data_IF_195482864987
#
_entry.id   IF_195482864987
#
_cell.length_a   1.000
_cell.length_b   1.000
_cell.length_c   1.000
_cell.angle_alpha   90.00
_cell.angle_beta   90.00
_cell.angle_gamma   90.00
#
_symmetry.space_group_name_H-M   'P 1'
#
loop_
_entity.id
_entity.type
_entity.pdbx_description
1 polymer ?
#
# COMPACT_ATOMS: atom_id res chain seq x y z
N UNK A 1 5.52 10.48 -28.91
CA UNK A 1 5.56 12.17 -27.38
C UNK A 1 5.03 11.53 -26.13
N UNK A 2 5.39 11.75 -25.12
CA UNK A 2 4.82 11.26 -23.59
C UNK A 2 3.54 11.64 -23.36
N UNK A 3 3.05 10.96 -22.60
CA UNK A 3 1.64 11.50 -22.39
C UNK A 3 1.68 11.84 -20.44
N UNK A 4 0.56 12.38 -20.13
CA UNK A 4 0.70 12.74 -18.61
C UNK A 4 -0.75 12.86 -18.34
N UNK A 5 -0.74 12.15 -17.14
CA UNK A 5 -2.44 11.76 -16.80
C UNK A 5 -2.79 12.47 -15.06
N UNK A 6 -3.84 13.03 -14.68
CA UNK A 6 -3.91 13.07 -13.28
C UNK A 6 -5.49 13.30 -12.92
N UNK A 7 -5.55 11.72 -12.13
CA UNK A 7 -7.19 11.87 -11.80
C UNK A 7 -7.27 12.33 -10.20
N UNK A 8 -8.45 13.07 -9.93
CA UNK A 8 -8.78 13.14 -8.70
C UNK A 8 -9.90 12.90 -8.14
N UNK A 9 -10.22 13.14 -6.31
CA UNK A 9 -11.28 12.74 -6.27
C UNK A 9 -11.81 11.38 -6.68
N UNK A 10 -10.65 10.94 -6.24
CA UNK A 10 -10.82 9.36 -6.63
C UNK A 10 -11.99 8.21 -6.15
N UNK A 11 -12.19 8.53 -4.82
CA UNK A 11 -13.64 7.89 -4.02
C UNK A 11 -13.27 7.80 -2.73
N UNK A 12 -14.28 7.61 -2.02
CA UNK A 12 -14.33 6.98 -0.40
C UNK A 12 -14.79 5.76 -0.49
N UNK A 13 -14.29 5.18 0.23
CA UNK A 13 -14.35 3.96 0.54
C UNK A 13 -14.11 3.59 2.23
N UNK A 14 -16.08 3.69 2.13
CA UNK A 14 -16.32 3.23 3.71
C UNK A 14 -15.74 1.86 3.99
N UNK A 15 -15.42 2.22 5.36
CA UNK A 15 -15.38 0.95 6.12
C UNK A 15 -17.24 -0.22 5.90
N UNK A 16 -17.16 -1.00 5.49
CA UNK A 16 -18.31 -2.12 5.70
C UNK A 16 -19.21 -2.30 4.17
N UNK A 17 -19.31 -1.93 2.90
CA UNK A 17 -19.80 -2.15 2.08
C UNK A 17 -19.50 -3.41 0.87
N UNK A 18 -20.18 -4.44 1.15
CA UNK A 18 -20.11 -5.84 0.57
C UNK A 18 -19.12 -5.76 -1.36
N UNK A 19 -18.78 -6.98 -1.56
CA UNK A 19 -18.62 -7.42 -2.94
C UNK A 19 -17.54 -8.12 -2.83
N UNK A 20 -16.95 -9.18 -2.78
CA UNK A 20 -15.80 -10.46 -3.25
C UNK A 20 -14.32 -9.72 -3.56
N UNK A 21 -13.83 -10.51 -2.92
CA UNK A 21 -12.12 -9.92 -2.05
C UNK A 21 -11.20 -10.99 -2.04
N UNK A 22 -9.81 -10.07 -1.85
CA UNK A 22 -8.98 -10.93 -1.51
C UNK A 22 -8.42 -10.93 -0.14
N UNK A 23 -8.57 -12.14 0.79
CA UNK A 23 -8.98 -12.15 2.04
C UNK A 23 -7.55 -11.41 3.04
N UNK A 24 -7.93 -10.47 4.03
CA UNK A 24 -7.26 -9.69 4.52
C UNK A 24 -6.19 -10.90 4.91
N UNK A 25 -4.88 -10.09 5.79
CA UNK A 25 -4.38 -11.18 6.56
C UNK A 25 -4.64 -11.25 8.23
N UNK A 26 -4.82 -12.23 8.52
CA UNK A 26 -5.10 -12.40 10.02
C UNK A 26 -3.28 -12.23 10.96
N UNK A 27 -2.54 -12.31 10.14
CA UNK A 27 -1.13 -12.45 10.13
C UNK A 27 -0.92 -10.99 11.24
N UNK A 28 -1.14 -10.27 12.04
CA UNK A 28 -0.91 -8.86 12.63
C UNK A 28 0.98 -8.86 12.59
N UNK A 29 1.74 -10.29 13.05
CA UNK A 29 3.11 -10.49 12.84
C UNK A 29 3.39 -10.15 11.33
N UNK A 30 2.73 -10.45 10.23
CA UNK A 30 3.21 -10.04 8.98
C UNK A 30 3.31 -8.24 8.42
N UNK A 31 2.45 -7.29 9.49
CA UNK A 31 2.92 -6.05 9.21
C UNK A 31 4.13 -5.75 10.04
N UNK A 32 4.30 -6.18 11.18
CA UNK A 32 5.76 -5.88 11.49
C UNK A 32 6.83 -6.41 11.06
N UNK A 33 6.79 -7.85 10.56
CA UNK A 33 7.81 -8.55 9.89
C UNK A 33 8.25 -7.51 8.15
N UNK A 34 7.23 -6.88 7.64
CA UNK A 34 7.26 -5.87 6.47
C UNK A 34 7.63 -4.99 6.28
N UNK A 35 7.39 -4.17 7.92
CA UNK A 35 7.88 -2.81 8.40
C UNK A 35 9.47 -2.97 8.98
N UNK A 36 9.46 -3.92 9.69
CA UNK A 36 11.38 -4.16 10.01
C UNK A 36 11.99 -4.28 8.69
N UNK A 37 11.33 -5.44 7.27
CA UNK A 37 12.59 -5.76 6.38
C UNK A 37 12.31 -4.41 5.41
N UNK A 38 11.65 -3.50 5.40
CA UNK A 38 11.45 -2.08 4.49
C UNK A 38 12.75 -1.50 5.72
N UNK A 39 12.79 -1.06 6.76
CA UNK A 39 13.43 -0.34 7.85
C UNK A 39 15.02 -0.50 7.74
N UNK A 40 15.30 -2.17 7.40
CA UNK A 40 16.43 -2.26 7.03
C UNK A 40 17.36 -2.10 5.37
N UNK A 41 16.38 -1.83 4.91
CA UNK A 41 16.30 -1.69 3.34
C UNK A 41 17.15 -2.82 2.53
N UNK A 42 16.51 -3.92 2.66
CA UNK A 42 16.85 -5.07 2.57
C UNK A 42 16.25 -5.14 1.05
N UNK A 43 15.04 -4.56 0.85
CA UNK A 43 14.00 -4.17 -0.38
C UNK A 43 13.86 -3.11 -1.52
N UNK A 44 13.63 -2.82 -2.91
CA UNK A 44 13.86 -1.72 -3.41
C UNK A 44 12.18 -1.04 -3.04
N UNK A 45 12.16 -1.10 -2.11
CA UNK A 45 11.33 -0.28 -1.47
C UNK A 45 11.20 0.85 0.04
N UNK A 46 11.83 1.46 -0.02
CA UNK A 46 11.96 2.69 1.39
C UNK A 46 10.53 3.28 1.40
N UNK A 47 10.47 2.74 2.89
CA UNK A 47 8.75 3.26 3.83
C UNK A 47 9.39 4.62 4.26
N UNK A 48 9.03 5.66 3.84
CA UNK A 48 9.45 7.08 4.39
C UNK A 48 8.25 7.26 5.10
N UNK A 49 8.66 8.30 6.50
CA UNK A 49 7.33 9.11 7.14
C UNK A 49 7.65 10.52 7.42
N UNK A 50 6.75 11.21 6.65
CA UNK A 50 7.18 12.82 6.52
C UNK A 50 8.00 12.51 6.04
N UNK A 51 8.59 11.87 4.77
CA UNK A 51 9.97 11.96 3.83
C UNK A 51 11.12 11.24 4.78
N UNK A 52 10.69 10.49 6.09
CA UNK A 52 12.10 10.59 7.00
C UNK A 52 12.18 9.37 6.53
N UNK A 53 13.50 8.01 7.06
CA UNK A 53 13.66 6.65 7.13
C UNK A 53 12.50 6.66 8.63
N UNK A 54 12.41 4.94 8.37
CA UNK A 54 12.35 4.42 9.71
C UNK A 54 12.97 4.77 10.68
N UNK A 55 14.16 4.32 10.55
CA UNK A 55 15.18 4.62 12.00
C UNK A 55 15.45 6.03 12.30
N UNK A 56 15.39 6.86 10.88
CA UNK A 56 15.28 8.27 11.94
C UNK A 56 13.74 8.85 12.83
N UNK A 57 13.19 8.49 11.99
CA UNK A 57 11.93 8.34 12.84
C UNK A 57 11.88 7.39 14.52
N UNK A 58 12.27 6.73 14.43
CA UNK A 58 12.26 6.02 15.90
C UNK A 58 12.92 6.90 16.66
N UNK A 59 14.11 7.34 15.81
CA UNK A 59 15.19 7.83 17.09
C UNK A 59 14.33 9.15 17.57
N UNK A 60 13.77 9.94 16.31
CA UNK A 60 13.10 11.59 17.23
C UNK A 60 11.82 11.19 18.08
N UNK A 61 11.45 9.81 17.79
CA UNK A 61 9.67 9.54 18.20
C UNK A 61 9.86 9.69 19.66
N UNK A 62 9.87 9.78 20.64
CA UNK A 62 9.91 9.93 22.26
C UNK A 62 9.17 8.63 22.51
N UNK A 63 9.67 7.21 21.67
CA UNK A 63 8.95 6.40 22.51
C UNK A 63 10.19 5.37 23.09
N UNK A 64 9.62 4.41 23.64
CA UNK A 64 10.97 3.31 24.31
C UNK A 64 10.49 2.35 23.14
N UNK A 65 11.80 2.18 22.38
CA UNK A 65 11.90 0.99 21.87
C UNK A 65 13.42 0.13 21.85
N UNK A 66 13.08 -1.41 21.89
CA UNK A 66 14.76 -1.81 22.14
C UNK A 66 15.34 -1.79 21.42
N UNK A 67 15.09 -1.59 19.99
CA UNK A 67 15.87 -1.51 18.90
C UNK A 67 15.82 -0.38 17.75
N UNK A 68 16.65 0.40 17.82
CA UNK A 68 16.26 2.04 17.10
C UNK A 68 16.48 2.13 15.34
N UNK A 69 16.24 0.19 15.11
CA UNK A 69 16.13 0.24 13.29
C UNK A 69 15.36 -0.50 13.39
N UNK A 70 14.51 -1.45 14.13
CA UNK A 70 13.55 -2.44 14.28
C UNK A 70 12.46 -2.28 14.99
N UNK A 71 10.93 -3.04 15.12
CA UNK A 71 10.56 -3.65 16.19
C UNK A 71 10.91 -4.52 16.39
N UNK A 72 10.45 -4.71 17.81
CA UNK A 72 11.04 -6.05 18.78
C UNK A 72 9.79 -7.04 18.98
N UNK A 73 8.71 -6.85 18.93
CA UNK A 73 7.30 -7.31 18.95
C UNK A 73 6.05 -6.22 18.26
N UNK A 74 5.10 -6.95 18.32
CA UNK A 74 3.40 -6.03 17.76
C UNK A 74 2.96 -4.61 18.65
N UNK A 75 3.45 -5.30 20.32
CA UNK A 75 3.39 -4.02 21.12
C UNK A 75 3.87 -2.64 20.70
N UNK A 76 5.30 -2.54 20.23
CA UNK A 76 6.25 -1.93 19.98
C UNK A 76 5.52 -1.43 19.14
N UNK A 77 5.20 -2.00 17.64
CA UNK A 77 4.61 -1.19 16.16
C UNK A 77 3.29 -0.89 16.69
N UNK A 78 2.00 -1.13 17.55
CA UNK A 78 1.18 -0.92 18.22
C UNK A 78 1.55 0.53 19.05
N UNK A 79 2.57 0.80 19.46
CA UNK A 79 2.84 2.07 20.57
C UNK A 79 3.21 3.00 19.39
N UNK A 80 3.78 2.62 18.65
CA UNK A 80 4.07 3.73 17.29
C UNK A 80 3.03 4.21 16.61
N UNK A 81 2.34 3.32 15.66
CA UNK A 81 0.81 3.52 15.29
C UNK A 81 0.19 4.42 16.26
N UNK A 82 -0.18 3.87 17.43
CA UNK A 82 -0.69 4.99 18.36
C UNK A 82 -0.23 6.67 18.79
N UNK A 83 1.30 6.34 19.11
CA UNK A 83 1.67 7.84 19.59
C UNK A 83 2.19 8.51 18.28
N UNK A 84 2.57 8.08 17.37
CA UNK A 84 3.25 8.69 16.06
C UNK A 84 2.46 9.00 14.82
N UNK A 85 1.40 7.86 14.32
CA UNK A 85 0.99 8.08 13.15
C UNK A 85 -0.38 8.44 13.45
N UNK A 86 -1.17 8.14 14.78
CA UNK A 86 -2.43 8.51 15.22
C UNK A 86 -2.43 9.30 16.50
N UNK A 87 -1.31 10.33 16.43
CA UNK A 87 -1.59 10.65 18.07
C UNK A 87 -2.38 11.65 18.03
N UNK A 88 -2.82 12.33 16.94
CA UNK A 88 -3.44 13.85 16.91
C UNK A 88 -5.21 13.01 16.96
N UNK A 89 -5.59 11.82 17.23
CA UNK A 89 -7.08 11.06 17.16
C UNK A 89 -7.27 10.97 18.42
N UNK A 90 -8.54 10.96 19.01
CA UNK A 90 -9.58 10.40 20.56
C UNK A 90 -8.38 8.66 20.52
N UNK A 91 -8.26 8.26 22.09
CA UNK A 91 -8.26 7.03 21.80
C UNK A 91 -9.23 5.69 21.86
N UNK A 92 -9.90 6.38 21.16
CA UNK A 92 -10.98 5.30 21.03
C UNK A 92 -10.61 5.37 19.56
N UNK A 93 -10.38 6.04 18.72
CA UNK A 93 -10.29 6.10 17.35
C UNK A 93 -8.62 5.45 17.11
N UNK A 94 -7.94 5.90 17.84
CA UNK A 94 -6.74 5.41 17.64
C UNK A 94 -6.79 3.90 17.68
N UNK A 95 -7.26 3.20 18.44
CA UNK A 95 -7.34 1.53 18.82
C UNK A 95 -7.97 1.19 17.49
N UNK A 96 -9.29 1.90 16.90
CA UNK A 96 -9.29 0.96 15.80
C UNK A 96 -8.25 1.35 14.34
N UNK A 97 -8.20 2.88 14.37
CA UNK A 97 -6.60 2.91 13.35
C UNK A 97 -5.69 2.03 13.14
N UNK A 98 -5.03 1.79 14.71
CA UNK A 98 -4.19 0.66 14.67
C UNK A 98 -4.63 -0.85 13.93
N UNK A 99 -5.78 -1.29 14.65
CA UNK A 99 -5.88 -2.53 14.16
C UNK A 99 -5.93 -2.24 12.87
N UNK A 100 -6.84 -1.64 11.98
CA UNK A 100 -6.92 -1.53 10.69
C UNK A 100 -5.46 -1.27 10.00
N UNK A 101 -4.34 0.06 10.49
CA UNK A 101 -3.31 -0.11 9.80
C UNK A 101 -2.68 -1.90 9.94
N UNK A 102 -2.43 -2.39 11.30
CA UNK A 102 -1.86 -3.44 11.25
C UNK A 102 -2.43 -4.41 9.81
N UNK A 103 -3.76 -4.90 9.72
CA UNK A 103 -4.24 -5.44 8.98
C UNK A 103 -4.02 -5.01 7.41
N UNK A 104 -3.46 -3.53 6.83
CA UNK A 104 -3.80 -3.40 6.12
C UNK A 104 -1.85 -2.51 5.52
N UNK A 105 -1.66 -2.34 6.57
CA UNK A 105 0.05 -1.48 5.86
C UNK A 105 1.34 -3.22 5.98
N UNK A 106 1.23 -3.87 5.13
CA UNK A 106 1.65 -4.94 4.81
C UNK A 106 2.22 -4.70 3.15
N UNK A 107 2.75 -5.50 2.55
CA UNK A 107 3.47 -5.82 1.53
C UNK A 107 2.42 -6.19 0.51
N UNK A 108 1.47 -6.76 0.23
CA UNK A 108 0.46 -7.36 -0.51
C UNK A 108 -1.04 -6.27 0.03
N UNK A 109 -1.12 -5.55 0.75
CA UNK A 109 -1.92 -4.33 1.43
C UNK A 109 -2.24 -3.20 0.95
N UNK A 110 -3.02 -2.62 1.22
CA UNK A 110 -3.28 -1.08 1.05
C UNK A 110 -2.07 -0.08 0.31
N UNK A 111 -1.15 0.23 1.08
CA UNK A 111 -0.20 1.21 0.39
C UNK A 111 0.36 0.73 -0.80
N UNK A 112 0.25 -0.53 -1.08
CA UNK A 112 1.00 -1.15 -2.04
C UNK A 112 -0.02 -1.48 -3.45
N UNK A 113 -1.35 -0.49 -3.54
CA UNK A 113 -2.40 -0.93 -4.31
C UNK A 113 -2.00 -0.98 -5.69
N UNK A 114 -1.45 0.30 -5.90
CA UNK A 114 -0.84 0.52 -7.47
C UNK A 114 -0.05 -0.46 -7.91
N UNK A 115 1.51 -0.96 -7.10
CA UNK A 115 1.94 -2.22 -7.26
C UNK A 115 0.97 -3.28 -7.82
N UNK A 116 0.40 -3.48 -6.69
CA UNK A 116 -0.44 -5.44 -6.91
C UNK A 116 -1.21 -4.78 -8.36
N UNK A 117 -1.90 -3.65 -8.12
CA UNK A 117 -2.73 -3.84 -9.61
C UNK A 117 -2.13 -3.93 -10.83
N UNK A 118 -0.79 -2.89 -11.15
CA UNK A 118 0.02 -3.14 -12.34
C UNK A 118 0.58 -4.34 -12.77
N UNK A 119 1.00 -5.05 -11.43
CA UNK A 119 2.13 -6.40 -11.23
C UNK A 119 0.77 -7.18 -11.39
N UNK A 120 -0.78 -6.98 -11.71
CA UNK A 120 -1.47 -7.93 -12.01
C UNK A 120 -1.94 -7.68 -13.38
N UNK A 121 -2.18 -6.51 -13.73
CA UNK A 121 -2.43 -6.61 -15.62
C UNK A 121 -0.86 -7.38 -16.62
N UNK A 122 -0.43 -7.77 -16.14
CA UNK A 122 0.86 -8.76 -16.84
C UNK A 122 1.02 -9.75 -17.02
N UNK A 123 -0.71 -10.04 -17.70
CA UNK A 123 -1.00 -10.86 -18.28
C UNK A 123 -0.81 -10.90 -20.08
N UNK A 124 -0.57 -9.74 -20.23
CA UNK A 124 -0.51 -8.92 -21.79
C UNK A 124 1.41 -9.36 -22.43
N UNK A 125 0.76 -8.19 -23.51
CA UNK A 125 2.50 -8.81 -24.70
C UNK A 125 3.69 -8.15 -23.77
N UNK A 126 3.02 -6.96 -23.37
CA UNK A 126 4.26 -5.96 -22.64
C UNK A 126 3.92 -6.16 -21.00
N UNK A 127 5.15 -6.13 -19.96
CA UNK A 127 4.54 -6.29 -18.72
C UNK A 127 6.10 -5.10 -17.83
N UNK A 128 5.22 -4.34 -17.33
CA UNK A 128 6.21 -3.31 -16.21
C UNK A 128 6.89 -4.24 -15.15
N UNK A 129 8.32 -4.36 -15.17
CA UNK A 129 8.69 -4.98 -13.67
C UNK A 129 9.91 -4.77 -13.12
N UNK A 130 9.56 -4.60 -11.97
CA UNK A 130 10.70 -4.57 -10.74
C UNK A 130 10.51 -2.92 -10.59
N UNK A 131 9.20 -2.51 -10.28
CA UNK A 131 9.36 -0.90 -9.78
C UNK A 131 9.95 -0.77 -8.83
N UNK A 132 10.51 0.32 -8.95
CA UNK A 132 11.51 1.30 -7.68
C UNK A 132 10.20 1.93 -7.26
N UNK A 133 9.58 1.00 -5.79
CA UNK A 133 8.49 1.75 -4.62
C UNK A 133 8.72 2.91 -4.05
N UNK A 134 8.52 3.64 -3.90
CA UNK A 134 8.45 4.29 -2.27
C UNK A 134 7.20 4.78 -1.68
N UNK A 135 6.97 4.35 -0.21
CA UNK A 135 5.47 4.88 0.24
C UNK A 135 6.25 5.79 1.45
N UNK A 136 5.66 6.95 1.00
CA UNK A 136 5.49 8.04 2.28
C UNK A 136 3.98 7.99 3.02
N UNK A 137 4.26 7.49 4.43
CA UNK A 137 3.58 8.05 5.34
C UNK A 137 3.48 9.42 6.25
N UNK A 138 2.12 10.23 5.59
CA UNK A 138 2.39 11.69 6.38
C UNK A 138 1.27 11.72 6.89
N UNK A 139 1.26 11.80 8.53
CA UNK A 139 0.40 12.34 9.49
C UNK A 139 -0.18 13.64 9.34
N UNK A 140 -1.52 14.12 9.04
CA UNK A 140 -2.17 15.24 8.55
C UNK A 140 -3.35 15.17 10.00
N UNK A 141 -4.13 16.69 9.71
CA UNK A 141 -4.54 16.79 10.44
C UNK A 141 -6.09 16.11 10.27
N UNK A 142 -6.69 15.61 9.11
CA UNK A 142 -7.26 14.71 8.51
C UNK A 142 -7.31 13.34 8.68
N UNK A 143 -6.33 12.62 9.11
CA UNK A 143 -5.85 11.60 8.72
C UNK A 143 -4.57 11.25 7.92
N UNK A 144 -4.26 9.81 7.83
CA UNK A 144 -2.99 9.76 7.50
C UNK A 144 -2.98 9.71 6.02
N UNK A 145 -2.03 10.46 5.66
CA UNK A 145 -2.58 10.48 4.12
C UNK A 145 -1.23 9.35 3.85
N UNK A 146 -1.72 8.36 2.79
CA UNK A 146 -0.48 7.11 2.23
C UNK A 146 0.25 8.08 1.16
N UNK A 147 1.42 8.24 0.55
CA UNK A 147 2.09 8.14 -0.84
C UNK A 147 2.72 7.08 -1.86
N UNK A 148 2.09 6.17 -2.09
CA UNK A 148 2.39 5.51 -3.09
C UNK A 148 3.39 6.14 -4.38
N UNK A 149 4.51 5.79 -4.67
CA UNK A 149 5.29 6.10 -5.54
C UNK A 149 6.15 4.63 -6.59
N UNK A 150 5.84 5.00 -7.81
CA UNK A 150 6.74 3.81 -8.43
C UNK A 150 7.59 4.15 -9.49
N UNK A 151 8.20 3.65 -10.23
CA UNK A 151 9.43 4.38 -11.31
C UNK A 151 9.73 3.24 -11.90
N UNK A 152 8.95 2.85 -12.72
CA UNK A 152 9.03 1.73 -13.92
C UNK A 152 10.26 2.04 -14.81
N UNK A 153 11.47 1.35 -14.72
CA UNK A 153 12.36 1.74 -15.24
C UNK A 153 12.66 0.06 -16.76
N UNK A 154 11.82 -0.49 -16.17
CA UNK A 154 12.21 -2.34 -17.29
C UNK A 154 10.70 -2.33 -17.88
N UNK A 155 10.76 -2.63 -18.73
CA UNK A 155 9.82 -3.42 -19.49
C UNK A 155 10.29 -4.93 -20.02
N UNK A 156 9.38 -5.56 -19.62
CA UNK A 156 8.89 -7.47 -20.37
C UNK A 156 8.29 -7.15 -21.93
N UNK A 157 9.24 -7.67 -22.30
CA UNK A 157 8.23 -7.84 -24.22
C UNK A 157 8.60 -8.97 -24.54
N UNK A 158 8.05 -9.48 -25.56
CA UNK A 158 7.96 -10.46 -26.58
C UNK A 158 9.59 -10.37 -27.23
N UNK A 159 10.10 -9.38 -27.26
CA UNK A 159 11.56 -9.07 -28.07
C UNK A 159 12.58 -9.07 -26.75
N UNK A 160 12.24 -9.38 -24.92
CA UNK A 160 13.06 -9.22 -24.30
C UNK A 160 12.53 -8.06 -23.43
N UNK A 161 13.88 -8.07 -22.54
CA UNK A 161 14.08 -6.84 -21.01
C UNK A 161 14.41 -5.51 -21.72
N UNK A 162 13.38 -4.46 -21.91
CA UNK A 162 14.03 -3.20 -22.28
C UNK A 162 14.24 -2.35 -21.41
N UNK A 163 15.60 -1.95 -20.31
CA UNK A 163 15.92 -1.12 -19.63
C UNK A 163 15.90 0.14 -20.03
N UNK A 164 16.40 1.39 -18.90
CA UNK A 164 16.11 2.87 -18.89
C UNK A 164 17.43 2.63 -17.94
N UNK A 165 18.42 3.12 -18.36
CA UNK A 165 19.30 3.37 -16.98
C UNK A 165 19.50 4.86 -17.04
N UNK A 166 20.44 5.63 -15.76
CA UNK A 166 20.13 6.83 -15.14
C UNK A 166 18.69 7.18 -14.82
N UNK A 167 18.45 8.49 -15.33
CA UNK A 167 17.34 9.28 -14.48
C UNK A 167 16.02 9.16 -15.14
N UNK A 168 16.06 8.24 -16.07
CA UNK A 168 15.04 7.82 -16.89
C UNK A 168 14.39 7.24 -16.73
N UNK A 169 12.84 6.90 -17.26
CA UNK A 169 11.98 5.53 -16.92
C UNK A 169 10.62 5.63 -17.74
N UNK A 170 10.49 4.41 -18.06
CA UNK A 170 8.83 4.09 -19.00
C UNK A 170 7.85 5.24 -18.63
N UNK A 171 7.44 4.71 -17.21
CA UNK A 171 6.79 5.04 -16.32
C UNK A 171 6.87 5.69 -15.15
N UNK A 172 5.78 6.52 -14.43
CA UNK A 172 6.01 7.07 -13.20
C UNK A 172 4.79 6.83 -12.54
N UNK A 173 4.03 6.10 -11.57
CA UNK A 173 3.08 6.35 -10.67
C UNK A 173 3.15 7.04 -9.63
N UNK A 174 1.97 8.11 -9.16
CA UNK A 174 1.87 8.34 -7.92
C UNK A 174 1.06 8.33 -7.66
N UNK A 175 0.28 7.38 -6.32
CA UNK A 175 -0.69 7.37 -5.74
C UNK A 175 -0.96 8.46 -4.56
N UNK A 176 -1.76 8.85 -4.13
CA UNK A 176 -2.15 9.66 -2.92
C UNK A 176 -3.44 8.89 -2.51
N UNK A 177 -3.81 8.40 -1.23
CA UNK A 177 -4.55 8.35 -0.10
C UNK A 177 -4.41 8.76 0.96
N UNK A 178 -5.54 8.90 1.64
CA UNK A 178 -6.25 9.26 2.87
C UNK A 178 -6.85 8.01 3.87
N UNK A 179 -6.10 7.83 4.42
CA UNK A 179 -6.46 6.87 5.73
C UNK A 179 -6.98 7.36 6.89
N UNK A 180 -8.53 7.06 7.38
CA UNK A 180 -8.58 7.86 8.59
C UNK A 180 -10.09 7.06 9.11
N UNK A 181 -10.38 7.13 10.33
CA UNK A 181 -11.88 6.60 11.33
C UNK A 181 -12.87 6.26 9.94
N UNK A 182 -13.34 7.20 8.87
CA UNK A 182 -14.52 6.95 8.19
C UNK A 182 -13.69 6.24 6.69
N UNK A 183 -12.58 5.69 6.25
CA UNK A 183 -12.12 4.61 5.54
C UNK A 183 -11.07 5.16 5.40
N UNK A 184 -10.86 4.42 3.92
CA UNK A 184 -9.54 5.07 2.86
C UNK A 184 -10.59 5.95 1.78
N UNK A 185 -10.09 6.79 1.65
CA UNK A 185 -9.71 7.89 0.80
C UNK A 185 -9.06 7.95 -0.67
N UNK A 186 -9.39 7.77 -1.61
CA UNK A 186 -8.41 7.88 -2.94
C UNK A 186 -8.21 9.27 -3.20
N UNK A 187 -7.22 10.41 -2.83
CA UNK A 187 -7.37 11.62 -3.45
C UNK A 187 -6.63 11.79 -4.77
N UNK A 188 -5.98 11.18 -5.23
CA UNK A 188 -5.39 11.93 -6.43
C UNK A 188 -4.20 10.40 -6.96
N UNK A 189 -4.34 9.82 -8.32
CA UNK A 189 -3.60 9.22 -9.06
C UNK A 189 -3.53 10.01 -10.38
N UNK A 190 -1.48 10.30 -10.30
CA UNK A 190 -0.80 10.69 -11.09
C UNK A 190 0.12 9.76 -12.03
N UNK A 191 0.21 9.65 -13.15
CA UNK A 191 0.93 8.91 -13.91
C UNK A 191 1.25 9.75 -15.25
N UNK A 192 2.91 9.87 -15.20
CA UNK A 192 3.68 10.56 -16.33
C UNK A 192 4.27 8.85 -16.90
N UNK A 193 4.42 9.18 -18.07
CA UNK A 193 4.26 7.66 -19.15
C UNK A 193 4.98 8.11 -20.51
N UNK A 194 6.37 8.75 -20.32
CA UNK A 194 6.97 8.90 -21.26
C UNK A 194 6.84 8.19 -22.62
N UNK A 195 7.46 6.63 -21.89
CA UNK A 195 7.20 5.23 -23.14
C UNK A 195 6.01 5.37 -23.12
N UNK A 196 5.20 5.49 -25.30
CA UNK A 196 4.32 4.75 -25.77
C UNK A 196 3.66 3.38 -25.45
N UNK A 197 5.49 2.42 -25.23
CA UNK A 197 4.90 1.13 -25.49
C UNK A 197 4.24 0.83 -23.60
N UNK A 198 5.07 1.43 -22.89
CA UNK A 198 4.14 1.17 -21.26
C UNK A 198 2.88 2.07 -21.24
N UNK A 199 2.53 2.57 -22.06
CA UNK A 199 1.10 3.57 -22.17
C UNK A 199 -0.10 2.11 -22.37
N UNK A 200 0.27 0.96 -22.78
CA UNK A 200 -0.77 0.16 -23.12
C UNK A 200 -0.70 -0.84 -21.72
N UNK A 201 0.05 -0.98 -20.75
CA UNK A 201 -0.40 -1.31 -19.21
C UNK A 201 -1.29 -0.52 -18.37
N UNK A 202 -0.62 0.98 -18.81
CA UNK A 202 -1.00 2.04 -17.69
C UNK A 202 -2.66 2.78 -18.19
N UNK A 203 -3.35 1.93 -19.35
CA UNK A 203 -4.40 2.39 -19.56
C UNK A 203 -5.37 2.88 -18.97
N UNK A 204 -5.97 4.06 -19.05
CA UNK A 204 -6.17 4.94 -17.87
C UNK A 204 -7.59 4.56 -17.00
N UNK A 205 -8.21 3.86 -17.52
CA UNK A 205 -9.66 3.63 -16.83
C UNK A 205 -9.66 2.24 -16.55
N UNK A 206 -8.92 1.42 -17.21
CA UNK A 206 -8.99 0.07 -16.33
C UNK A 206 -7.83 0.16 -15.55
N UNK A 207 -6.60 0.31 -15.42
CA UNK A 207 -5.78 0.49 -13.80
C UNK A 207 -6.43 1.17 -12.96
N UNK A 208 -6.95 2.27 -13.38
CA UNK A 208 -7.91 2.98 -11.83
C UNK A 208 -9.37 1.91 -11.39
N UNK A 209 -9.80 1.29 -12.30
CA UNK A 209 -11.17 0.87 -11.77
C UNK A 209 -10.34 -0.37 -10.86
N UNK A 210 -9.10 -0.77 -11.37
CA UNK A 210 -8.82 -2.32 -10.28
C UNK A 210 -8.01 -1.50 -9.25
N UNK A 211 -7.55 -0.46 -9.10
CA UNK A 211 -7.08 0.08 -7.91
C UNK A 211 -8.33 0.62 -7.34
N UNK A 212 -9.49 0.81 -7.62
CA UNK A 212 -10.53 0.88 -6.86
C UNK A 212 -10.94 -0.18 -6.52
N UNK A 213 -11.03 -1.48 -7.05
CA UNK A 213 -11.59 -2.63 -6.90
C UNK A 213 -10.64 -3.20 -5.68
N UNK A 214 -9.58 -3.01 -5.76
CA UNK A 214 -8.44 -3.84 -5.01
C UNK A 214 -8.51 -2.97 -3.28
N UNK A 215 -8.68 -1.42 -3.46
CA UNK A 215 -8.78 -1.35 -2.40
C UNK A 215 -9.76 -1.14 -1.55
N UNK A 216 -11.44 -1.36 -2.31
CA UNK A 216 -12.55 -1.96 -2.20
C UNK A 216 -12.59 -3.06 -1.25
N UNK A 217 -11.92 -3.75 -2.22
CA UNK A 217 -11.75 -5.09 -1.57
C UNK A 217 -10.83 -5.54 -0.03
N UNK A 218 -10.21 -4.54 0.23
CA UNK A 218 -9.19 -4.93 1.08
C UNK A 218 -9.97 -4.55 2.55
N UNK A 219 -10.83 -3.66 2.21
CA UNK A 219 -11.73 -2.94 3.32
C UNK A 219 -13.03 -3.83 3.63
N UNK A 220 -13.74 -4.41 3.07
CA UNK A 220 -14.55 -5.67 3.43
C UNK A 220 -14.65 -6.63 4.17
N UNK A 221 -13.07 -6.76 4.22
CA UNK A 221 -12.52 -8.33 4.55
C UNK A 221 -12.60 -7.91 5.97
N UNK A 222 -12.03 -6.55 6.99
CA UNK A 222 -12.21 -6.20 7.83
C UNK A 222 -13.08 -6.33 8.70
N UNK A 223 -14.41 -6.38 7.95
CA UNK A 223 -15.75 -6.33 8.37
C UNK A 223 -15.78 -7.50 8.99
N UNK A 224 -15.83 -8.14 7.61
CA UNK A 224 -16.06 -10.08 8.20
C UNK A 224 -15.36 -10.62 9.34
N UNK A 225 -14.33 -10.27 9.62
CA UNK A 225 -13.51 -10.43 10.64
C UNK A 225 -14.01 -10.43 11.79
N UNK A 226 -14.66 -9.05 12.33
CA UNK A 226 -14.94 -8.20 13.31
C UNK A 226 -16.20 -8.77 13.37
N UNK A 227 -16.78 -9.25 12.81
CA UNK A 227 -18.39 -9.63 12.89
C UNK A 227 -18.29 -11.55 12.98
N UNK A 228 -17.45 -11.82 12.78
CA UNK A 228 -17.37 -13.31 12.60
C UNK A 228 -17.18 -14.01 14.32
N UNK A 229 -17.92 -14.68 15.24
CA UNK A 229 -17.79 -15.48 15.65
C UNK A 229 -16.37 -15.93 15.79
N UNK A 230 -15.71 -15.77 17.19
CA UNK A 230 -14.08 -16.59 17.43
C UNK A 230 -13.71 -18.10 16.86
N UNK A 231 -14.66 -18.82 16.75
CA UNK A 231 -14.79 -20.15 15.93
C UNK A 231 -14.64 -20.19 14.75
N UNK A 232 -14.85 -19.44 13.69
CA UNK A 232 -14.33 -19.04 12.36
C UNK A 232 -12.79 -18.80 11.78
N UNK A 233 -12.40 -18.40 12.57
CA UNK A 233 -10.66 -18.10 12.78
C UNK A 233 -9.72 -19.62 13.31
N UNK A 234 -10.18 -20.92 13.14
CA UNK A 234 -9.74 -22.09 13.27
C UNK A 234 -9.82 -22.56 12.28
N UNK A 235 -9.15 -22.96 10.61
CA UNK A 235 -9.06 -23.63 10.08
C UNK A 235 -9.64 -23.71 8.03
N UNK A 236 -9.90 -21.89 8.31
CA UNK A 236 -10.10 -21.54 6.53
C UNK A 236 -8.69 -21.23 5.83
N UNK A 237 -7.91 -22.71 5.41
CA UNK A 237 -7.04 -22.12 4.15
C UNK A 237 -7.29 -20.50 3.56
N UNK A 238 -6.96 -20.10 2.98
CA UNK A 238 -7.30 -18.58 2.64
C UNK A 238 -7.58 -19.53 0.89
N UNK A 239 -8.78 -19.53 0.19
CA UNK A 239 -8.87 -20.52 -0.67
C UNK A 239 -8.82 -19.21 -1.88
N UNK A 240 -7.37 -19.32 -2.38
CA UNK A 240 -7.10 -18.48 -3.78
C UNK A 240 -7.39 -19.83 -4.50
N UNK A 241 -8.49 -19.44 -5.20
CA UNK A 241 -9.00 -20.64 -6.87
C UNK A 241 -8.41 -19.30 -7.76
N UNK A 242 -7.89 -19.33 -8.05
CA UNK A 242 -6.79 -18.62 -9.41
C UNK A 242 -7.69 -19.87 -10.64
N UNK A 243 -8.43 -19.95 -11.12
CA UNK A 243 -8.85 -20.59 -12.76
C UNK A 243 -7.69 -20.28 -13.51
N UNK A 244 -7.36 -21.01 -13.79
CA UNK A 244 -5.71 -20.87 -14.72
C UNK A 244 -6.59 -20.47 -16.24
#
# INVERSE_FOLDING_TARGET
>A
MGTYWKYKHLGIFAYAEEENTAAPTNDMEQARRDWNRWARGGEKCPILINGLSLPQVLINAKIEIKDPDTFANNEELINFFKKFLFANYPSADQDELVLQALMHFHQAGFPFATNYCVSNVNSGLIRACEPQTTIDFVPTGNGLQVKEEQIYKKLSTSQGIDEISGNGYHAKTTTTSLFNPQGITLLDLEIDCPSSSAATIFDKRKLWDQICQYVKNILIDYKFLQDSPAEVLEGREPIVRFNR
#
